data_IF_744085984058
#
_entry.id   IF_744085984058
#
_cell.length_a   1.000
_cell.length_b   1.000
_cell.length_c   1.000
_cell.angle_alpha   90.00
_cell.angle_beta   90.00
_cell.angle_gamma   90.00
#
_symmetry.space_group_name_H-M   'P 1'
#
loop_
_entity.id
_entity.type
_entity.pdbx_description
1 polymer ?
#
# COMPACT_ATOMS: atom_id res chain seq x y z
N UNK A 1 -28.12 29.84 -15.86
CA UNK A 1 -27.32 28.71 -15.61
C UNK A 1 -27.95 28.53 -14.13
N UNK A 2 -28.57 27.08 -13.52
CA UNK A 2 -29.01 26.26 -12.70
C UNK A 2 -27.91 25.15 -12.44
N UNK A 3 -27.43 25.73 -11.46
CA UNK A 3 -26.37 24.97 -10.99
C UNK A 3 -27.19 23.54 -10.08
N UNK A 4 -27.03 22.41 -10.43
CA UNK A 4 -28.02 21.63 -9.78
C UNK A 4 -26.84 21.02 -8.76
N UNK A 5 -27.23 21.00 -7.37
CA UNK A 5 -26.78 20.86 -6.31
C UNK A 5 -26.95 19.00 -6.01
N UNK A 6 -26.04 18.09 -6.33
CA UNK A 6 -27.06 16.54 -5.87
C UNK A 6 -26.78 16.84 -4.46
N UNK A 7 -27.95 15.81 -3.68
CA UNK A 7 -28.00 16.37 -2.48
C UNK A 7 -26.96 15.30 -1.83
N UNK A 8 -25.70 13.93 -2.36
CA UNK A 8 -25.22 13.03 -1.73
C UNK A 8 -23.54 14.03 -1.97
N UNK A 9 -23.63 15.02 -1.96
CA UNK A 9 -22.51 15.58 -1.87
C UNK A 9 -21.51 16.23 -0.98
N UNK A 10 -21.49 15.11 0.30
CA UNK A 10 -21.11 15.37 1.51
C UNK A 10 -19.58 15.63 1.55
N UNK A 11 -19.05 16.89 1.45
CA UNK A 11 -17.88 17.33 1.50
C UNK A 11 -17.31 17.79 2.46
N UNK A 12 -16.19 16.96 3.17
CA UNK A 12 -15.53 17.17 4.28
C UNK A 12 -14.46 18.46 3.88
N UNK A 13 -14.40 19.67 5.01
CA UNK A 13 -13.47 20.40 4.42
C UNK A 13 -11.71 19.99 5.16
N UNK A 14 -10.92 20.00 4.85
CA UNK A 14 -9.43 19.79 5.50
C UNK A 14 -8.60 21.04 4.97
N UNK A 15 -8.34 21.43 6.07
CA UNK A 15 -7.41 22.73 6.46
C UNK A 15 -5.73 22.59 6.67
N UNK A 16 -5.02 22.88 5.51
CA UNK A 16 -3.56 22.83 5.35
C UNK A 16 -2.77 24.40 5.65
N UNK A 17 -2.14 24.30 7.09
CA UNK A 17 -1.25 25.21 7.53
C UNK A 17 0.28 25.15 6.99
N UNK A 18 0.66 25.75 5.98
CA UNK A 18 1.86 26.10 5.81
C UNK A 18 2.74 27.42 5.53
N UNK A 19 3.88 27.33 5.38
CA UNK A 19 4.48 28.56 5.20
C UNK A 19 5.00 28.65 3.30
N UNK A 20 4.66 29.26 2.53
CA UNK A 20 5.26 30.18 2.00
C UNK A 20 7.04 30.62 1.79
N UNK A 21 7.96 30.21 1.02
CA UNK A 21 9.09 30.43 1.03
C UNK A 21 9.53 31.11 -0.16
N UNK A 22 9.55 32.68 -0.77
CA UNK A 22 10.02 33.41 -1.89
C UNK A 22 11.01 33.88 -2.02
N UNK A 23 12.02 33.36 -2.85
CA UNK A 23 13.17 34.09 -3.01
C UNK A 23 13.31 34.64 -4.45
N UNK A 24 12.92 36.40 -4.57
CA UNK A 24 12.95 37.23 -5.39
C UNK A 24 14.40 37.32 -5.73
N UNK A 25 15.50 36.76 -5.26
CA UNK A 25 16.78 37.19 -6.08
C UNK A 25 16.73 35.99 -6.93
N UNK A 26 16.22 34.59 -6.93
CA UNK A 26 16.36 33.33 -7.70
C UNK A 26 15.22 33.41 -8.31
N UNK A 27 13.69 33.75 -8.32
CA UNK A 27 12.54 34.07 -8.46
C UNK A 27 12.13 32.53 -8.36
N UNK A 28 12.42 32.09 -7.24
CA UNK A 28 11.99 31.04 -6.72
C UNK A 28 10.87 30.98 -5.41
N UNK A 29 10.20 29.83 -5.94
CA UNK A 29 8.93 30.06 -4.56
C UNK A 29 8.74 27.99 -4.22
N UNK A 30 8.71 27.87 -3.29
CA UNK A 30 9.20 26.76 -2.12
C UNK A 30 7.53 26.79 -0.86
N UNK A 31 7.23 25.56 -0.89
CA UNK A 31 6.50 25.74 0.45
C UNK A 31 7.31 24.89 1.95
N UNK A 32 6.40 25.16 2.81
CA UNK A 32 7.52 24.12 4.22
C UNK A 32 5.99 24.03 5.08
N UNK A 33 6.37 23.02 5.48
CA UNK A 33 5.33 22.48 7.21
C UNK A 33 5.96 23.18 8.32
N UNK A 34 6.61 23.76 8.24
CA UNK A 34 6.95 24.08 9.45
C UNK A 34 7.93 25.61 8.95
N UNK A 35 7.90 26.30 10.54
CA UNK A 35 8.24 27.73 10.13
C UNK A 35 9.97 27.80 9.97
N UNK A 36 10.37 28.08 8.37
CA UNK A 36 11.63 28.34 8.84
C UNK A 36 12.17 29.23 9.42
N UNK A 37 13.54 28.91 10.29
CA UNK A 37 14.35 29.98 11.03
C UNK A 37 16.15 30.14 9.88
N UNK A 38 15.58 29.58 9.52
CA UNK A 38 17.11 29.82 8.14
C UNK A 38 16.90 30.49 7.10
N UNK A 39 16.09 31.62 6.89
CA UNK A 39 15.93 32.41 5.83
C UNK A 39 17.17 33.16 5.42
N UNK A 40 17.34 33.08 3.97
CA UNK A 40 18.78 33.97 3.40
C UNK A 40 17.55 35.44 3.47
N UNK A 41 18.56 36.54 3.41
CA UNK A 41 18.06 37.71 3.37
C UNK A 41 17.01 38.41 2.14
N UNK A 42 17.41 37.14 0.90
CA UNK A 42 16.93 37.60 -0.27
C UNK A 42 15.41 36.84 -0.03
N UNK A 43 15.34 35.91 0.93
CA UNK A 43 13.72 34.89 1.14
C UNK A 43 12.89 36.13 2.56
N UNK A 44 11.62 35.64 2.17
CA UNK A 44 10.45 35.85 2.68
C UNK A 44 9.69 34.80 3.22
N UNK A 45 9.31 34.57 4.11
CA UNK A 45 8.44 33.32 4.36
C UNK A 45 6.94 34.06 5.20
N UNK A 46 5.69 33.21 4.22
CA UNK A 46 4.16 33.70 4.68
C UNK A 46 3.85 32.95 5.09
N UNK A 47 3.38 32.87 6.20
CA UNK A 47 2.05 31.64 6.82
C UNK A 47 0.90 31.80 5.89
N UNK A 48 0.70 30.44 6.01
CA UNK A 48 -0.67 30.56 4.74
C UNK A 48 -1.22 29.43 5.05
N UNK A 49 -2.83 29.43 5.20
CA UNK A 49 -4.10 28.11 5.64
C UNK A 49 -4.92 27.89 3.92
N UNK A 50 -4.73 27.01 4.34
CA UNK A 50 -5.54 27.04 2.73
C UNK A 50 -6.90 25.60 3.61
N UNK A 51 -8.05 25.95 3.33
CA UNK A 51 -9.08 25.02 2.88
C UNK A 51 -9.34 24.64 1.92
N UNK A 52 -9.27 23.39 1.78
CA UNK A 52 -9.86 22.41 0.53
C UNK A 52 -11.20 21.34 0.93
N UNK A 53 -11.81 21.91 -0.22
CA UNK A 53 -13.14 20.68 0.22
C UNK A 53 -12.79 19.28 0.04
N UNK A 54 -12.78 18.47 0.50
CA UNK A 54 -12.62 16.89 -0.41
C UNK A 54 -14.17 16.14 -0.38
N UNK A 55 -14.07 15.61 -1.28
CA UNK A 55 -15.89 15.06 -1.70
C UNK A 55 -15.58 13.79 -0.53
N UNK A 56 -16.85 13.57 0.11
CA UNK A 56 -16.41 11.87 0.86
C UNK A 56 -17.24 10.54 -0.23
N UNK A 57 -15.94 9.91 -0.38
CA UNK A 57 -16.27 8.44 -1.34
C UNK A 57 -16.61 7.35 -0.28
N UNK A 58 -17.42 7.13 -0.35
CA UNK A 58 -17.97 5.87 -0.06
C UNK A 58 -17.77 4.98 -0.90
N UNK A 59 -16.80 3.96 -0.33
CA UNK A 59 -16.54 2.80 -1.65
C UNK A 59 -16.85 1.94 -0.29
N UNK A 60 -17.72 1.01 -1.65
CA UNK A 60 -18.99 -0.60 -0.92
C UNK A 60 -17.71 -1.45 -0.44
N UNK A 61 -17.78 -1.54 0.96
CA UNK A 61 -17.11 -2.64 1.21
C UNK A 61 -17.55 -4.42 0.40
N UNK A 62 -17.14 -4.72 -0.41
CA UNK A 62 -17.59 -5.96 -1.11
C UNK A 62 -16.94 -6.65 0.02
N UNK A 63 -17.59 -7.58 0.87
CA UNK A 63 -17.56 -8.46 1.92
C UNK A 63 -17.54 -9.81 0.78
N UNK A 64 -16.60 -10.37 0.63
CA UNK A 64 -16.30 -11.29 -0.34
C UNK A 64 -16.36 -12.51 0.92
N UNK A 65 -17.87 -12.92 0.85
CA UNK A 65 -18.03 -14.18 1.70
C UNK A 65 -17.05 -15.53 0.58
N UNK A 66 -15.82 -15.58 0.47
CA UNK A 66 -15.32 -16.66 0.70
C UNK A 66 -15.19 -17.62 1.35
N UNK A 67 -16.59 -18.72 1.07
CA UNK A 67 -16.46 -20.00 2.03
C UNK A 67 -15.48 -20.83 1.13
N UNK A 68 -14.23 -20.48 1.69
CA UNK A 68 -13.49 -21.61 1.55
C UNK A 68 -13.72 -22.97 1.76
N UNK A 69 -13.60 -23.59 1.34
CA UNK A 69 -13.76 -24.97 1.80
C UNK A 69 -12.80 -25.99 2.15
N UNK A 70 -13.38 -26.74 3.47
CA UNK A 70 -12.28 -26.88 4.03
C UNK A 70 -11.29 -28.21 3.61
N UNK A 71 -9.88 -27.94 2.97
CA UNK A 71 -9.06 -28.37 2.57
C UNK A 71 -9.01 -30.10 3.41
N UNK A 72 -9.36 -30.86 2.57
CA UNK A 72 -9.09 -32.25 2.70
C UNK A 72 -7.64 -32.80 2.35
N UNK A 73 -6.78 -32.16 3.69
CA UNK A 73 -5.44 -33.04 3.67
C UNK A 73 -5.47 -34.04 4.34
N UNK A 74 -6.47 -35.22 4.20
CA UNK A 74 -5.69 -36.48 3.98
C UNK A 74 -5.81 -37.18 2.70
N UNK A 75 -4.52 -38.26 2.26
CA UNK A 75 -4.39 -39.17 1.49
C UNK A 75 -3.72 -38.76 0.11
N UNK A 76 -2.27 -38.19 0.20
CA UNK A 76 -2.20 -38.26 -0.88
C UNK A 76 -0.63 -37.50 -0.48
N UNK A 77 -0.19 -38.37 1.12
CA UNK A 77 1.46 -38.70 1.54
C UNK A 77 1.76 -39.82 1.58
N UNK A 78 0.59 -40.96 1.53
CA UNK A 78 0.91 -42.53 1.47
C UNK A 78 1.70 -43.37 0.16
N UNK A 79 1.07 -42.04 -1.19
CA UNK A 79 1.11 -43.41 -2.41
C UNK A 79 2.86 -42.86 -2.69
N UNK A 80 3.61 -41.46 -2.41
CA UNK A 80 4.73 -41.07 -2.92
C UNK A 80 6.08 -41.73 -2.52
N UNK A 81 5.63 -42.30 -1.01
CA UNK A 81 6.69 -43.20 -0.59
C UNK A 81 6.32 -44.63 -0.42
N UNK A 82 5.79 -44.76 -1.41
CA UNK A 82 5.64 -46.28 -2.46
C UNK A 82 6.77 -46.61 -3.54
N UNK A 83 6.79 -45.70 -4.19
CA UNK A 83 7.17 -45.67 -5.81
C UNK A 83 8.78 -45.29 -5.65
N UNK A 84 9.45 -44.53 -4.36
CA UNK A 84 10.54 -44.46 -4.13
C UNK A 84 11.88 -45.94 -3.81
N UNK A 85 10.60 -46.60 -3.43
CA UNK A 85 10.88 -48.28 -2.58
C UNK A 85 11.13 -49.02 -3.55
N UNK A 86 10.42 -48.75 -4.64
CA UNK A 86 10.73 -50.24 -5.99
C UNK A 86 11.64 -49.38 -6.98
N UNK A 87 11.88 -48.23 -7.11
CA UNK A 87 13.32 -47.89 -7.56
C UNK A 87 14.94 -47.92 -7.28
N UNK A 88 14.35 -48.63 -6.04
CA UNK A 88 16.09 -48.67 -5.51
C UNK A 88 16.30 -50.22 -5.26
N UNK A 89 15.94 -51.16 -5.81
CA UNK A 89 16.46 -52.31 -6.44
C UNK A 89 17.90 -52.63 -7.11
N UNK A 90 18.52 -53.35 -6.76
CA UNK A 90 20.18 -53.73 -7.11
C UNK A 90 21.08 -52.52 -6.96
N UNK A 91 21.66 -52.72 -5.98
CA UNK A 91 22.97 -53.00 -5.56
C UNK A 91 23.92 -52.79 -3.97
N UNK A 92 24.08 -54.54 -4.21
CA UNK A 92 24.55 -54.60 -3.19
C UNK A 92 24.75 -56.08 -3.15
N UNK A 93 25.86 -56.68 -3.78
CA UNK A 93 26.12 -58.19 -3.64
C UNK A 93 27.07 -58.63 -2.84
N UNK A 94 26.71 -59.93 -2.78
CA UNK A 94 26.95 -60.69 -1.27
C UNK A 94 28.25 -61.29 -1.48
N UNK A 95 28.92 -60.84 -0.42
CA UNK A 95 30.42 -61.49 0.00
C UNK A 95 29.98 -62.57 0.27
N UNK A 96 30.37 -63.70 -0.95
CA UNK A 96 31.24 -65.30 -0.35
C UNK A 96 32.11 -65.29 -0.86
N UNK A 97 33.20 -65.39 0.09
CA UNK A 97 34.33 -66.42 0.09
C UNK A 97 34.28 -67.95 -1.03
N UNK A 98 35.22 -67.89 -1.76
CA UNK A 98 36.20 -69.57 -1.95
C UNK A 98 37.58 -68.81 -2.93
#
# INVERSE_FOLDING_TARGET
MTTQTNPDDETTTKTFDLFLVIDWKNDSVRHRKTEPDDLAPTQLAIPVSIDVNVPEVTVPTIEAAIDVPAASVEQSVVQETRELADDRGLLEGADTDD
#
